data_IF_282538541175
#
_entry.id   IF_282538541175
#
_cell.length_a   1.000
_cell.length_b   1.000
_cell.length_c   1.000
_cell.angle_alpha   90.00
_cell.angle_beta   90.00
_cell.angle_gamma   90.00
#
_symmetry.space_group_name_H-M   'P 1'
#
loop_
_entity.id
_entity.type
_entity.pdbx_description
1 polymer ?
#
# COMPACT_ATOMS: atom_id res chain seq x y z
N UNK A 1 -12.39 -2.07 -9.24
CA UNK A 1 -11.28 -2.31 -9.00
C UNK A 1 -10.87 -1.01 -9.26
N UNK A 2 -10.40 0.03 -8.47
CA UNK A 2 -10.06 1.75 -8.69
C UNK A 2 -9.04 1.79 -9.84
N UNK A 3 -9.17 2.65 -10.85
CA UNK A 3 -8.07 2.25 -11.56
C UNK A 3 -6.81 3.01 -11.72
N UNK A 4 -7.30 3.82 -10.68
CA UNK A 4 -5.59 5.00 -10.28
C UNK A 4 -5.16 3.85 -9.01
N UNK A 5 -5.49 3.20 -8.25
CA UNK A 5 -5.14 2.15 -7.79
C UNK A 5 -4.16 0.74 -8.05
N UNK A 6 -4.66 0.38 -9.43
CA UNK A 6 -3.92 -0.58 -10.20
C UNK A 6 -2.53 0.25 -11.40
N UNK A 7 -3.67 1.32 -11.39
CA UNK A 7 -1.86 2.31 -11.88
C UNK A 7 -0.77 2.41 -10.98
N UNK A 8 -1.20 2.34 -9.54
CA UNK A 8 0.13 3.04 -8.91
C UNK A 8 1.30 1.50 -8.60
N UNK A 9 0.17 0.70 -8.29
CA UNK A 9 0.44 -0.78 -8.09
C UNK A 9 1.18 -1.07 -9.19
N UNK A 10 1.27 -1.28 -10.44
CA UNK A 10 1.63 -1.64 -11.47
C UNK A 10 2.99 -0.62 -12.15
N UNK A 11 3.24 0.55 -11.36
CA UNK A 11 4.52 1.22 -11.57
C UNK A 11 5.98 0.77 -10.48
N UNK A 12 5.25 0.83 -9.11
CA UNK A 12 5.69 0.20 -7.93
C UNK A 12 6.23 -1.28 -8.45
N UNK A 13 5.28 -1.86 -9.14
CA UNK A 13 5.54 -3.64 -9.42
C UNK A 13 6.86 -3.70 -10.36
N UNK A 14 6.42 -2.90 -11.70
CA UNK A 14 7.83 -2.58 -12.24
C UNK A 14 9.38 -1.95 -12.16
N UNK A 15 8.85 -1.23 -10.76
CA UNK A 15 9.94 -0.87 -10.24
C UNK A 15 10.97 -1.46 -9.25
N UNK A 16 9.85 -2.44 -8.59
CA UNK A 16 10.85 -3.93 -7.94
C UNK A 16 10.96 -4.76 -9.18
N UNK A 17 10.45 -5.25 -10.16
CA UNK A 17 10.87 -6.38 -11.41
C UNK A 17 12.27 -5.64 -11.70
N UNK A 18 12.00 -4.30 -12.17
CA UNK A 18 13.42 -3.53 -12.63
C UNK A 18 14.83 -3.75 -11.80
N UNK A 19 14.35 -3.88 -10.13
CA UNK A 19 15.22 -3.98 -9.12
C UNK A 19 15.82 -5.50 -9.01
N UNK A 20 14.96 -6.68 -9.19
CA UNK A 20 15.07 -7.55 -9.06
C UNK A 20 16.07 -8.45 -10.24
N UNK A 21 15.69 -7.42 -11.74
CA UNK A 21 16.85 -7.63 -12.91
C UNK A 21 18.56 -7.41 -12.54
N UNK A 22 18.74 -6.41 -11.55
CA UNK A 22 20.06 -5.63 -11.40
C UNK A 22 20.90 -6.60 -11.19
N UNK A 23 22.10 -6.20 -11.62
CA UNK A 23 23.32 -7.41 -11.53
C UNK A 23 23.66 -7.19 -9.88
N UNK A 24 23.62 -5.96 -9.62
CA UNK A 24 23.81 -5.27 -8.15
C UNK A 24 23.01 -6.22 -7.10
N UNK A 25 21.82 -6.49 -7.38
CA UNK A 25 21.26 -7.51 -6.23
C UNK A 25 21.35 -8.91 -6.34
N UNK A 26 22.02 -9.50 -7.54
CA UNK A 26 22.33 -10.70 -7.89
C UNK A 26 23.40 -10.66 -6.51
N UNK A 27 24.07 -9.80 -6.96
CA UNK A 27 25.48 -9.81 -5.74
C UNK A 27 25.71 -9.81 -4.53
N UNK A 28 24.10 -9.25 -3.84
CA UNK A 28 23.82 -8.92 -3.04
C UNK A 28 23.29 -10.39 -2.32
N UNK A 29 22.70 -11.08 -2.90
CA UNK A 29 21.67 -12.23 -2.51
C UNK A 29 22.66 -13.09 -2.36
N UNK A 30 23.59 -13.28 -3.75
CA UNK A 30 25.23 -14.37 -3.31
C UNK A 30 25.88 -13.89 -2.12
N UNK A 31 26.04 -12.69 -1.90
CA UNK A 31 27.10 -12.09 -0.11
C UNK A 31 25.98 -12.40 1.15
N UNK A 32 24.68 -12.38 0.55
CA UNK A 32 23.90 -12.88 1.59
C UNK A 32 23.67 -14.63 2.19
N UNK A 33 23.94 -15.02 0.91
CA UNK A 33 23.89 -16.69 1.38
C UNK A 33 25.20 -16.98 2.14
N UNK A 34 26.02 -16.42 1.90
CA UNK A 34 27.85 -16.71 2.54
C UNK A 34 27.41 -17.20 4.05
N UNK A 35 26.97 -15.85 4.51
CA UNK A 35 26.48 -15.69 6.03
C UNK A 35 26.07 -16.75 6.54
N UNK A 36 25.10 -18.09 5.81
CA UNK A 36 24.81 -19.60 6.06
C UNK A 36 25.43 -20.40 6.35
N UNK A 37 25.61 -21.19 7.48
CA UNK A 37 25.76 -22.31 7.06
C UNK A 37 25.96 -23.50 5.79
N UNK A 38 27.36 -23.86 5.43
CA UNK A 38 27.45 -24.59 3.89
C UNK A 38 26.11 -25.74 3.69
N UNK A 39 26.28 -26.09 4.53
CA UNK A 39 25.07 -27.23 4.93
C UNK A 39 23.65 -26.76 4.84
N UNK A 40 23.46 -25.58 4.71
CA UNK A 40 21.96 -24.91 4.67
C UNK A 40 21.51 -24.45 3.17
N UNK A 41 23.03 -23.50 3.06
CA UNK A 41 23.00 -22.83 1.71
C UNK A 41 22.02 -23.10 0.50
N UNK A 42 21.77 -24.61 0.08
CA UNK A 42 20.85 -25.32 -0.43
C UNK A 42 19.66 -24.92 -0.36
N UNK A 43 18.97 -25.39 0.75
CA UNK A 43 17.90 -24.84 1.30
C UNK A 43 17.55 -23.14 1.11
N UNK A 44 18.62 -22.06 1.46
CA UNK A 44 18.46 -21.30 1.44
C UNK A 44 18.16 -20.53 -0.19
N UNK A 45 19.19 -20.93 -1.10
CA UNK A 45 18.85 -20.66 -2.55
C UNK A 45 17.43 -21.42 -2.77
N UNK A 46 16.81 -22.42 -2.45
CA UNK A 46 15.81 -22.65 -2.87
C UNK A 46 14.45 -22.30 -2.20
N UNK A 47 14.33 -21.89 -0.85
CA UNK A 47 13.78 -20.56 -0.39
C UNK A 47 13.29 -19.05 -1.08
N UNK A 48 14.38 -18.63 -1.53
CA UNK A 48 14.54 -17.43 -2.37
C UNK A 48 13.76 -17.95 -3.84
N UNK A 49 14.39 -18.87 -4.50
CA UNK A 49 13.48 -19.01 -5.55
C UNK A 49 12.66 -19.19 -5.79
N UNK A 50 11.87 -19.99 -4.52
CA UNK A 50 10.39 -20.12 -4.17
C UNK A 50 9.69 -18.38 -4.20
N UNK A 51 9.95 -17.80 -3.07
CA UNK A 51 9.66 -16.38 -2.55
C UNK A 51 9.68 -15.80 -4.58
N UNK A 52 10.49 -15.83 -4.91
CA UNK A 52 10.93 -15.20 -6.41
C UNK A 52 9.99 -15.59 -7.89
N UNK A 53 9.58 -16.50 -7.41
CA UNK A 53 8.14 -17.19 -8.08
C UNK A 53 7.14 -16.95 -7.43
N UNK A 54 6.43 -16.88 -5.97
CA UNK A 54 5.26 -16.09 -5.19
C UNK A 54 5.45 -14.74 -5.78
N UNK A 55 6.28 -14.15 -5.37
CA UNK A 55 6.63 -12.86 -5.97
C UNK A 55 5.93 -12.28 -6.92
N UNK A 56 6.59 -12.85 -8.32
CA UNK A 56 5.81 -12.70 -9.44
C UNK A 56 4.78 -13.30 -9.68
N UNK A 57 4.39 -14.41 -9.11
CA UNK A 57 2.61 -14.40 -9.30
C UNK A 57 1.38 -13.51 -8.51
N UNK A 58 1.81 -13.04 -7.24
CA UNK A 58 0.86 -12.30 -6.65
C UNK A 58 1.19 -11.27 -6.16
N UNK A 59 2.46 -10.78 -6.63
CA UNK A 59 2.58 -9.75 -6.40
C UNK A 59 2.76 -8.56 -6.54
N UNK A 60 1.81 -8.07 -8.18
CA UNK A 60 0.95 -7.79 -8.19
C UNK A 60 -0.51 -7.31 -7.65
N UNK A 61 -1.10 -8.68 -7.43
CA UNK A 61 -2.53 -8.77 -6.77
C UNK A 61 -2.65 -7.83 -5.38
N UNK A 62 -1.48 -8.62 -4.03
CA UNK A 62 -1.11 -8.08 -3.39
C UNK A 62 -0.99 -6.11 -3.27
N UNK A 63 0.09 -5.87 -3.96
CA UNK A 63 0.22 -4.60 -4.22
C UNK A 63 -1.20 -3.73 -4.61
N UNK A 64 -1.84 -4.28 -5.52
CA UNK A 64 -3.18 -4.11 -6.05
C UNK A 64 -3.95 -3.37 -4.65
N UNK A 65 -4.17 -4.39 -3.64
CA UNK A 65 -4.89 -4.81 -2.77
C UNK A 65 -4.51 -3.87 -1.84
N UNK A 66 -3.32 -3.93 -1.13
CA UNK A 66 -2.21 -2.74 -0.27
C UNK A 66 -2.80 -1.25 -0.78
N UNK A 67 -2.68 -0.96 -1.91
CA UNK A 67 -2.84 0.47 -2.89
C UNK A 67 -4.48 0.47 -2.99
N UNK A 68 -5.30 -0.35 -2.57
CA UNK A 68 -7.03 0.36 -2.53
C UNK A 68 -7.12 0.09 -1.41
N UNK A 69 -6.40 -0.16 -0.10
CA UNK A 69 -7.02 0.20 1.10
C UNK A 69 -6.58 1.15 1.59
N UNK A 70 -5.13 1.78 1.65
CA UNK A 70 -4.25 3.37 1.33
C UNK A 70 -4.76 3.93 1.00
N UNK A 71 -5.43 4.23 -0.32
CA UNK A 71 -6.51 5.09 -1.00
C UNK A 71 -7.74 5.13 -0.01
N UNK A 72 -8.62 3.68 0.26
CA UNK A 72 -9.46 3.73 0.78
C UNK A 72 -9.35 4.62 2.20
N UNK A 73 -8.02 4.45 2.94
CA UNK A 73 -8.10 5.02 4.12
C UNK A 73 -7.85 6.14 4.20
N UNK A 74 -6.60 7.11 2.97
CA UNK A 74 -7.14 8.45 3.08
C UNK A 74 -7.85 8.82 2.67
N UNK A 75 -9.34 8.53 1.90
CA UNK A 75 -10.32 9.06 1.64
C UNK A 75 -11.01 9.28 2.95
N UNK A 76 -11.24 8.63 3.39
CA UNK A 76 -11.20 8.28 4.69
C UNK A 76 -11.28 9.21 5.93
N UNK A 77 -10.11 9.54 5.61
CA UNK A 77 -9.18 10.94 6.52
C UNK A 77 -9.70 11.84 5.96
N UNK A 78 -9.53 12.05 5.22
CA UNK A 78 -9.99 13.55 4.06
C UNK A 78 -11.51 13.53 4.35
N UNK A 79 -12.45 12.76 4.55
CA UNK A 79 -13.71 13.19 4.25
C UNK A 79 -13.94 13.55 5.99
N UNK A 80 -13.09 13.25 7.19
CA UNK A 80 -13.59 12.91 8.06
C UNK A 80 -12.80 14.37 8.86
N UNK A 81 -11.59 14.72 8.16
CA UNK A 81 -11.07 16.19 8.29
C UNK A 81 -12.18 17.12 7.89
N UNK A 82 -12.49 17.05 6.20
CA UNK A 82 -13.12 17.63 5.73
C UNK A 82 -14.61 17.71 6.63
N UNK A 83 -15.51 17.02 7.09
CA UNK A 83 -16.24 17.37 7.83
C UNK A 83 -16.63 18.09 8.70
N UNK A 84 -14.99 17.75 9.85
CA UNK A 84 -15.11 18.70 10.86
C UNK A 84 -14.63 19.97 10.31
N UNK A 85 -13.67 20.52 9.24
CA UNK A 85 -13.90 21.73 9.04
C UNK A 85 -14.76 22.40 8.48
N UNK A 86 -15.66 21.71 7.53
CA UNK A 86 -17.03 22.27 7.20
C UNK A 86 -18.03 22.36 8.52
N UNK A 87 -17.97 21.49 10.00
CA UNK A 87 -18.72 22.24 10.78
C UNK A 87 -17.78 23.67 11.57
N UNK A 88 -16.67 23.61 11.52
CA UNK A 88 -15.89 24.38 12.66
C UNK A 88 -16.40 26.09 11.49
N UNK A 89 -16.54 26.16 9.81
CA UNK A 89 -16.71 27.18 9.19
C UNK A 89 -18.02 27.92 9.55
N UNK A 90 -18.45 27.16 10.19
CA UNK A 90 -20.35 27.42 10.63
C UNK A 90 -20.92 26.93 9.40
N UNK A 91 -20.61 26.28 8.61
CA UNK A 91 -21.69 25.89 7.08
C UNK A 91 -22.85 24.90 7.80
N UNK A 92 -22.33 24.48 8.82
CA UNK A 92 -23.52 23.29 9.40
C UNK A 92 -24.20 24.33 10.52
N UNK A 93 -24.21 25.43 10.50
CA UNK A 93 -24.71 25.93 11.55
C UNK A 93 -26.48 25.95 11.43
N UNK A 94 -27.23 25.30 12.58
CA UNK A 94 -28.79 25.19 12.14
C UNK A 94 -29.57 26.81 11.75
N UNK A 95 -30.15 27.03 11.06
CA UNK A 95 -30.64 28.22 10.53
C UNK A 95 -31.30 28.68 12.25
N UNK A 96 -30.93 29.53 12.89
CA UNK A 96 -31.23 30.43 14.21
C UNK A 96 -32.87 30.40 14.84
N UNK A 97 -33.93 30.14 12.94
CA UNK A 97 -35.33 29.89 12.96
C UNK A 97 -35.67 28.76 13.67
N UNK A 98 -34.90 27.61 12.97
CA UNK A 98 -35.55 26.30 14.12
C UNK A 98 -34.95 26.33 15.41
N UNK A 99 -34.16 26.48 16.32
CA UNK A 99 -33.76 26.84 17.44
C UNK A 99 -34.70 27.34 17.92
N UNK A 100 -35.24 28.41 17.82
CA UNK A 100 -36.42 29.03 18.55
C UNK A 100 -37.94 28.39 18.56
N UNK A 101 -38.25 26.93 17.66
CA UNK A 101 -39.03 26.45 17.93
C UNK A 101 -39.76 25.68 19.51
N UNK A 102 -38.37 25.31 19.91
CA UNK A 102 -38.31 24.20 20.96
C UNK A 102 -38.12 24.98 22.29
N UNK A 103 -38.62 26.42 22.36
CA UNK A 103 -38.45 27.18 23.78
C UNK A 103 -40.39 27.43 24.28
N UNK A 104 -41.22 26.52 23.83
CA UNK A 104 -42.46 26.49 24.32
C UNK A 104 -43.12 25.04 24.58
#
# INVERSE_FOLDING_TARGET
>A
MSKIAHRFARLVWYGCLWLMRRPWMKRLQRSSRRLFPPALQGRAQESLLRQNRFARRFGLRILTVLFTFMLGYMALVVAYVGVIALYESGFFNLPRELAGRTGR
#
